data_IF_830927659333
#
_entry.id   IF_830927659333
#
_cell.length_a   1.000
_cell.length_b   1.000
_cell.length_c   1.000
_cell.angle_alpha   90.00
_cell.angle_beta   90.00
_cell.angle_gamma   90.00
#
_symmetry.space_group_name_H-M   'P 1'
#
loop_
_entity.id
_entity.type
_entity.pdbx_description
1 polymer ?
#
# COMPACT_ATOMS: atom_id res chain seq x y z
N UNK A 1 17.04 27.54 32.74
CA UNK A 1 16.56 26.77 31.45
C UNK A 1 14.75 26.25 32.23
N UNK A 2 13.60 26.87 31.31
CA UNK A 2 12.52 26.60 31.62
C UNK A 2 11.98 25.34 31.25
N UNK A 3 11.60 24.33 31.38
CA UNK A 3 10.96 23.15 30.89
C UNK A 3 10.23 23.39 28.93
N UNK A 4 9.50 24.53 29.16
CA UNK A 4 8.93 25.25 28.39
C UNK A 4 10.15 25.10 26.89
N UNK A 5 11.09 25.55 27.23
CA UNK A 5 11.91 26.26 26.13
C UNK A 5 13.02 24.36 25.15
N UNK A 6 13.01 23.49 26.38
CA UNK A 6 13.37 22.08 25.86
C UNK A 6 12.45 21.69 24.96
N UNK A 7 11.07 21.87 24.86
CA UNK A 7 9.73 21.24 24.16
C UNK A 7 9.98 21.75 22.81
N UNK A 8 10.07 23.27 22.90
CA UNK A 8 10.41 23.49 21.40
C UNK A 8 11.24 23.95 21.06
N UNK A 9 12.40 23.45 21.68
CA UNK A 9 13.99 23.08 20.54
C UNK A 9 13.58 21.73 20.29
N UNK A 10 13.03 20.75 21.11
CA UNK A 10 12.90 19.20 20.57
C UNK A 10 11.75 19.10 19.23
N UNK A 11 11.00 20.24 19.20
CA UNK A 11 9.89 20.53 18.34
C UNK A 11 10.44 21.03 17.21
N UNK A 12 11.10 22.56 16.72
CA UNK A 12 12.03 22.93 16.27
C UNK A 12 13.16 21.36 15.19
N UNK A 13 13.81 20.37 16.26
CA UNK A 13 14.91 19.74 15.94
C UNK A 13 13.74 18.60 15.08
N UNK A 14 12.86 17.82 15.56
CA UNK A 14 11.95 17.49 14.73
C UNK A 14 11.54 17.85 13.28
N UNK A 15 11.01 19.51 13.19
CA UNK A 15 10.69 19.58 12.27
C UNK A 15 11.72 19.44 11.11
N UNK A 16 12.79 20.08 11.72
CA UNK A 16 14.19 20.03 10.92
C UNK A 16 14.88 18.76 10.36
N UNK A 17 14.12 17.61 10.83
CA UNK A 17 15.07 16.64 10.63
C UNK A 17 13.77 16.09 9.72
N UNK A 18 12.81 16.02 9.98
CA UNK A 18 11.47 15.41 9.04
C UNK A 18 11.72 16.61 7.44
N UNK A 19 12.20 17.49 7.45
CA UNK A 19 12.51 18.30 5.99
C UNK A 19 13.20 18.00 5.21
N UNK A 20 14.66 17.36 6.34
CA UNK A 20 15.99 16.96 5.50
C UNK A 20 15.48 15.02 4.90
N UNK A 21 14.38 14.74 4.62
CA UNK A 21 13.62 13.63 4.35
C UNK A 21 13.39 13.26 3.11
N UNK A 22 12.69 14.11 2.36
CA UNK A 22 12.18 14.64 0.98
C UNK A 22 12.83 15.07 0.10
N UNK A 23 14.21 15.82 0.32
CA UNK A 23 15.48 16.31 -0.69
C UNK A 23 16.06 15.71 -1.18
N UNK A 24 15.68 14.33 -2.15
CA UNK A 24 16.64 13.90 -3.21
C UNK A 24 15.90 13.14 -3.97
N UNK A 25 15.06 13.01 -4.34
CA UNK A 25 14.29 12.47 -5.53
C UNK A 25 15.33 13.35 -7.16
N UNK A 26 16.29 12.66 -7.18
CA UNK A 26 17.33 13.52 -8.29
C UNK A 26 16.53 13.60 -9.72
N UNK A 27 16.85 14.52 -10.18
CA UNK A 27 15.86 15.13 -11.39
C UNK A 27 15.52 13.42 -12.16
N UNK A 28 14.17 13.25 -12.36
CA UNK A 28 13.83 11.92 -13.04
C UNK A 28 14.57 12.15 -13.93
N UNK A 29 15.85 11.73 -14.66
CA UNK A 29 16.00 11.52 -15.84
C UNK A 29 15.46 11.32 -16.98
N UNK A 30 14.59 12.11 -17.81
CA UNK A 30 13.33 11.70 -19.02
C UNK A 30 14.55 10.79 -19.35
N UNK A 31 14.20 9.49 -19.38
CA UNK A 31 14.59 8.70 -20.02
C UNK A 31 14.26 8.86 -21.48
N UNK A 32 14.22 9.34 -22.82
CA UNK A 32 13.77 9.40 -23.66
C UNK A 32 13.29 7.82 -23.92
N UNK A 33 11.71 7.43 -24.04
CA UNK A 33 11.39 5.97 -24.56
C UNK A 33 12.04 5.76 -25.50
N UNK A 34 13.63 5.24 -25.90
CA UNK A 34 14.12 4.53 -27.11
C UNK A 34 12.57 3.62 -27.33
N UNK A 35 12.73 3.27 -28.13
CA UNK A 35 11.83 2.34 -29.42
C UNK A 35 11.76 1.65 -28.59
N UNK A 36 10.05 1.09 -27.69
CA UNK A 36 9.99 0.13 -27.12
C UNK A 36 10.07 -1.28 -27.42
N UNK A 37 11.41 -1.93 -26.29
CA UNK A 37 11.56 -3.64 -26.52
C UNK A 37 10.61 -4.41 -26.64
N UNK A 38 9.66 -4.28 -27.63
CA UNK A 38 8.43 -5.43 -27.21
C UNK A 38 8.80 -7.04 -27.10
N UNK A 39 10.38 -6.86 -26.48
CA UNK A 39 10.65 -8.49 -26.12
C UNK A 39 10.14 -8.32 -25.08
N UNK A 40 9.33 -10.11 -25.75
CA UNK A 40 8.23 -10.74 -24.39
C UNK A 40 9.25 -11.81 -23.78
N UNK A 41 9.43 -11.47 -22.68
CA UNK A 41 10.12 -11.52 -21.33
C UNK A 41 9.64 -13.28 -21.02
N UNK A 42 8.31 -13.48 -20.76
CA UNK A 42 7.20 -14.99 -20.69
C UNK A 42 6.01 -14.09 -21.26
N UNK A 43 5.46 -15.64 -22.10
CA UNK A 43 4.22 -16.24 -22.23
C UNK A 43 3.99 -17.63 -21.87
N UNK A 44 2.76 -17.26 -21.30
CA UNK A 44 1.86 -18.50 -21.00
C UNK A 44 0.69 -18.56 -21.85
N UNK A 45 0.65 -19.59 -22.32
CA UNK A 45 -0.60 -19.36 -23.78
C UNK A 45 -1.48 -20.68 -22.85
N UNK A 46 -2.97 -21.15 -23.12
CA UNK A 46 -3.74 -21.78 -22.21
C UNK A 46 -3.93 -22.08 -20.84
N UNK A 47 -4.15 -20.42 -20.19
CA UNK A 47 -4.59 -20.59 -18.84
C UNK A 47 -5.79 -20.84 -18.78
N UNK A 48 -6.47 -22.00 -18.39
CA UNK A 48 -7.95 -21.87 -18.11
C UNK A 48 -8.73 -21.63 -16.90
N UNK A 49 -9.89 -21.41 -17.51
CA UNK A 49 -10.70 -21.65 -15.78
C UNK A 49 -12.08 -21.93 -16.89
N UNK A 50 -12.95 -22.46 -15.75
CA UNK A 50 -14.12 -22.97 -15.49
C UNK A 50 -15.09 -22.17 -14.71
N UNK A 51 -16.43 -22.23 -15.18
CA UNK A 51 -17.51 -21.45 -14.74
C UNK A 51 -18.97 -21.90 -14.91
N UNK A 52 -19.84 -21.79 -14.22
CA UNK A 52 -21.36 -21.77 -14.69
C UNK A 52 -21.36 -20.92 -15.69
N UNK A 53 -21.27 -19.47 -14.95
CA UNK A 53 -21.17 -18.76 -16.35
C UNK A 53 -19.97 -17.71 -17.08
N UNK A 54 -20.40 -17.57 -17.80
CA UNK A 54 -18.63 -16.46 -18.43
C UNK A 54 -17.68 -15.82 -17.25
N UNK A 55 -18.67 -14.90 -16.74
CA UNK A 55 -18.24 -14.52 -15.58
C UNK A 55 -17.28 -15.09 -14.73
N UNK A 56 -17.77 -16.06 -14.32
CA UNK A 56 -17.08 -16.99 -13.15
C UNK A 56 -15.96 -17.41 -13.84
N UNK A 57 -16.17 -18.07 -14.93
CA UNK A 57 -15.03 -18.78 -15.79
C UNK A 57 -13.87 -18.04 -16.10
N UNK A 58 -14.27 -16.82 -16.36
CA UNK A 58 -13.21 -15.76 -16.79
C UNK A 58 -12.60 -15.13 -15.23
N UNK A 59 -13.21 -14.89 -14.55
CA UNK A 59 -13.11 -14.60 -13.23
C UNK A 59 -12.00 -15.65 -12.60
N UNK A 60 -12.18 -17.04 -12.63
CA UNK A 60 -11.50 -18.35 -12.46
C UNK A 60 -9.95 -18.34 -13.03
N UNK A 61 -10.11 -18.15 -14.57
CA UNK A 61 -9.51 -17.97 -15.63
C UNK A 61 -7.82 -17.05 -15.17
N UNK A 62 -8.70 -16.00 -14.92
CA UNK A 62 -7.40 -14.29 -14.75
C UNK A 62 -6.97 -14.51 -13.48
N UNK A 63 -7.82 -15.22 -12.43
CA UNK A 63 -7.28 -15.82 -10.92
C UNK A 63 -5.85 -16.45 -10.95
N UNK A 64 -6.51 -17.77 -11.95
CA UNK A 64 -5.03 -18.52 -11.96
C UNK A 64 -4.06 -18.34 -13.05
N UNK A 65 -4.46 -16.81 -13.92
CA UNK A 65 -3.56 -16.37 -14.60
C UNK A 65 -2.38 -15.25 -13.47
N UNK A 66 -3.37 -15.30 -12.94
CA UNK A 66 -2.28 -14.18 -11.79
C UNK A 66 -1.73 -14.63 -10.72
N UNK A 67 -2.34 -15.92 -10.03
CA UNK A 67 -0.79 -17.13 -9.81
C UNK A 67 0.50 -17.18 -10.80
N UNK A 68 -0.37 -18.05 -11.56
CA UNK A 68 1.36 -18.05 -12.24
C UNK A 68 2.00 -16.96 -12.52
N UNK A 69 1.74 -15.88 -13.07
CA UNK A 69 2.38 -14.71 -12.84
C UNK A 69 3.26 -14.36 -11.73
N UNK A 70 2.47 -14.13 -10.84
CA UNK A 70 3.01 -14.45 -9.35
C UNK A 70 4.50 -15.47 -9.16
N UNK A 71 4.19 -17.00 -9.73
CA UNK A 71 4.87 -17.88 -9.29
C UNK A 71 5.87 -17.80 -10.55
N UNK A 72 5.85 -17.12 -11.70
CA UNK A 72 7.21 -16.63 -12.31
C UNK A 72 7.57 -15.62 -11.92
N UNK A 73 7.15 -14.96 -11.36
CA UNK A 73 7.91 -13.14 -10.55
C UNK A 73 8.37 -13.91 -9.64
N UNK A 74 8.32 -14.73 -8.50
CA UNK A 74 8.93 -15.45 -7.57
C UNK A 74 10.01 -16.17 -8.26
N UNK A 75 10.50 -16.90 -9.19
CA UNK A 75 11.02 -18.25 -9.35
C UNK A 75 12.65 -17.27 -9.68
N UNK A 76 12.09 -15.84 -10.72
CA UNK A 76 12.80 -14.96 -10.96
C UNK A 76 13.61 -14.24 -9.78
N UNK A 77 13.03 -14.15 -8.77
CA UNK A 77 13.95 -13.44 -7.51
C UNK A 77 13.41 -11.96 -8.05
N UNK A 78 12.10 -11.70 -8.23
CA UNK A 78 11.63 -10.38 -8.24
C UNK A 78 10.91 -10.00 -7.18
N UNK A 79 11.28 -9.63 -6.24
CA UNK A 79 10.26 -9.45 -4.49
C UNK A 79 9.27 -8.38 -5.24
N UNK A 80 8.23 -8.61 -5.67
CA UNK A 80 7.01 -8.14 -5.66
C UNK A 80 6.24 -8.10 -4.50
N UNK A 81 5.45 -7.09 -3.94
CA UNK A 81 4.88 -6.68 -2.88
C UNK A 81 3.79 -6.45 -2.97
N UNK A 82 3.71 -5.57 -3.83
CA UNK A 82 2.29 -5.50 -4.52
C UNK A 82 1.53 -6.63 -5.71
N UNK A 83 0.38 -7.33 -4.86
CA UNK A 83 -0.34 -8.07 -5.94
C UNK A 83 -1.12 -7.23 -7.07
N UNK A 84 -0.38 -7.32 -8.20
CA UNK A 84 -1.86 -6.39 -9.54
C UNK A 84 -3.13 -7.56 -9.28
N UNK A 85 -4.31 -6.05 -9.22
CA UNK A 85 -5.20 -6.23 -9.78
C UNK A 85 -5.90 -7.11 -10.90
N UNK A 86 -7.26 -7.50 -10.56
CA UNK A 86 -7.80 -8.01 -12.15
C UNK A 86 -7.45 -7.29 -13.53
N UNK A 87 -8.55 -6.43 -12.97
CA UNK A 87 -8.39 -4.69 -13.45
C UNK A 87 -7.12 -4.34 -14.00
N UNK A 88 -6.53 -4.34 -12.95
CA UNK A 88 -4.77 -3.93 -13.56
C UNK A 88 -3.89 -4.75 -15.01
N UNK A 89 -4.28 -5.95 -14.85
CA UNK A 89 -3.98 -7.14 -15.62
C UNK A 89 -4.48 -6.67 -16.54
N UNK A 90 -5.75 -6.29 -17.14
CA UNK A 90 -6.57 -6.33 -18.57
C UNK A 90 -6.45 -5.55 -18.73
N UNK A 91 -6.02 -3.90 -18.10
CA UNK A 91 -6.17 -3.05 -18.77
C UNK A 91 -5.24 -2.59 -19.38
N UNK A 92 -3.85 -3.28 -18.79
CA UNK A 92 -2.27 -3.48 -19.38
C UNK A 92 -2.35 -4.40 -20.64
N UNK A 93 -3.20 -5.21 -20.55
CA UNK A 93 -3.80 -6.00 -21.43
C UNK A 93 -2.16 -7.45 -21.40
N UNK A 94 -1.57 -7.59 -20.26
CA UNK A 94 -1.19 -8.40 -19.56
C UNK A 94 -1.64 -10.09 -19.82
N UNK A 95 -2.76 -10.24 -19.63
CA UNK A 95 -4.12 -11.16 -19.69
C UNK A 95 -4.93 -10.75 -20.45
N UNK A 96 -4.97 -11.35 -21.26
CA UNK A 96 -6.29 -11.32 -22.80
C UNK A 96 -6.71 -13.07 -22.99
N UNK A 97 -8.43 -12.67 -22.90
CA UNK A 97 -9.11 -14.17 -23.60
C UNK A 97 -8.88 -14.15 -24.65
N UNK A 98 -8.12 -15.54 -25.22
CA UNK A 98 -8.20 -15.98 -26.66
C UNK A 98 -9.28 -16.53 -27.06
N UNK A 99 -10.13 -17.55 -26.20
CA UNK A 99 -10.83 -18.55 -26.89
C UNK A 99 -12.06 -18.55 -25.41
N UNK A 100 -13.46 -18.49 -25.82
CA UNK A 100 -14.05 -19.19 -25.09
C UNK A 100 -15.04 -20.15 -25.80
N UNK A 101 -15.01 -21.32 -25.04
CA UNK A 101 -15.38 -22.43 -25.64
C UNK A 101 -16.77 -23.33 -24.36
N UNK A 102 -17.81 -23.15 -24.80
CA UNK A 102 -19.04 -23.70 -24.46
C UNK A 102 -19.13 -24.92 -24.89
N UNK A 103 -19.09 -26.12 -23.37
CA UNK A 103 -19.02 -27.30 -23.65
C UNK A 103 -20.49 -27.94 -24.14
N UNK A 104 -20.45 -28.66 -25.38
CA UNK A 104 -21.78 -28.85 -25.67
C UNK A 104 -23.03 -29.94 -24.56
N UNK A 105 -22.05 -30.25 -23.72
CA UNK A 105 -22.76 -31.72 -23.08
C UNK A 105 -22.79 -31.02 -21.24
N UNK A 106 -21.74 -29.79 -21.10
CA UNK A 106 -21.54 -29.31 -20.11
C UNK A 106 -22.38 -28.41 -19.69
N UNK A 107 -22.67 -27.95 -18.05
CA UNK A 107 -23.41 -27.12 -17.51
C UNK A 107 -22.51 -25.61 -17.10
N UNK A 108 -21.15 -25.64 -18.21
CA UNK A 108 -20.59 -24.94 -17.36
C UNK A 108 -19.59 -24.32 -18.77
N UNK A 109 -19.12 -23.15 -18.42
CA UNK A 109 -18.43 -22.75 -19.84
C UNK A 109 -16.75 -22.47 -19.42
N UNK A 110 -15.94 -22.62 -20.63
CA UNK A 110 -14.65 -22.75 -20.13
C UNK A 110 -14.25 -21.33 -21.28
N UNK A 111 -13.15 -20.74 -20.35
CA UNK A 111 -12.45 -19.65 -20.79
C UNK A 111 -10.87 -19.68 -20.44
N UNK A 112 -10.30 -19.61 -22.10
CA UNK A 112 -8.95 -19.61 -22.19
C UNK A 112 -7.95 -18.16 -22.38
N UNK A 113 -7.08 -17.83 -21.44
CA UNK A 113 -6.42 -16.69 -21.55
C UNK A 113 -4.99 -16.78 -22.18
N UNK A 114 -4.85 -15.92 -22.42
CA UNK A 114 -3.32 -15.90 -22.38
C UNK A 114 -2.45 -15.13 -21.89
N UNK A 115 -1.13 -14.87 -20.83
CA UNK A 115 -0.20 -14.52 -20.08
C UNK A 115 0.72 -14.01 -21.21
N UNK A 116 0.92 -12.68 -21.28
CA UNK A 116 1.89 -12.32 -22.05
C UNK A 116 2.74 -10.67 -21.43
N UNK A 117 3.90 -11.16 -20.65
CA UNK A 117 4.27 -10.35 -20.01
C UNK A 117 5.36 -9.88 -21.10
N UNK A 118 5.80 -8.26 -21.79
CA UNK A 118 6.71 -8.11 -22.63
C UNK A 118 7.82 -7.06 -21.85
N UNK A 119 9.10 -6.30 -21.93
CA UNK A 119 9.60 -6.21 -20.95
C UNK A 119 9.37 -4.89 -20.54
N UNK A 120 8.91 -3.67 -21.36
CA UNK A 120 7.89 -2.58 -21.05
C UNK A 120 6.93 -2.84 -19.66
N UNK A 121 6.10 -3.97 -20.00
CA UNK A 121 5.17 -4.29 -19.24
C UNK A 121 5.52 -4.18 -17.51
N UNK A 122 6.95 -5.09 -18.08
CA UNK A 122 7.53 -5.43 -16.31
C UNK A 122 8.54 -4.41 -15.68
N UNK A 123 9.26 -3.64 -16.42
CA UNK A 123 9.12 -1.94 -15.98
C UNK A 123 8.08 -1.89 -14.95
N UNK A 124 7.05 -1.24 -15.83
CA UNK A 124 5.81 -0.78 -14.82
C UNK A 124 5.42 -1.25 -13.72
N UNK A 125 5.07 -2.69 -14.02
CA UNK A 125 4.95 -3.29 -12.60
C UNK A 125 6.00 -3.32 -11.87
N UNK A 126 7.48 -3.13 -12.53
CA UNK A 126 8.54 -2.62 -10.91
C UNK A 126 7.95 -1.25 -10.29
N UNK A 127 8.06 -0.25 -11.21
CA UNK A 127 7.45 0.75 -10.88
C UNK A 127 6.27 1.36 -9.79
N UNK A 128 5.34 0.33 -10.58
CA UNK A 128 3.83 0.40 -9.37
C UNK A 128 4.46 -0.05 -8.05
N UNK A 129 4.98 -1.39 -8.07
CA UNK A 129 5.70 -2.03 -6.59
C UNK A 129 5.83 -1.19 -6.00
N UNK A 130 7.28 -0.48 -6.61
CA UNK A 130 8.02 0.68 -5.88
C UNK A 130 6.97 1.85 -5.43
N UNK A 131 6.10 2.67 -6.13
CA UNK A 131 5.37 3.24 -5.53
C UNK A 131 4.13 2.46 -4.69
N UNK A 132 3.55 1.62 -4.80
CA UNK A 132 2.93 0.97 -3.29
C UNK A 132 3.45 0.74 -2.44
N UNK A 133 5.16 0.30 -2.26
CA UNK A 133 5.72 0.19 -0.93
C UNK A 133 5.97 1.67 -0.02
N UNK A 134 6.51 2.68 -1.32
CA UNK A 134 6.29 4.21 -0.60
C UNK A 134 5.19 4.54 -0.09
N UNK A 135 3.79 4.51 -0.89
CA UNK A 135 2.28 5.05 -0.04
C UNK A 135 2.33 3.86 0.98
N UNK A 136 2.14 2.98 1.18
CA UNK A 136 2.26 1.67 2.45
C UNK A 136 3.05 2.82 3.53
N UNK A 137 4.70 2.90 3.05
CA UNK A 137 4.92 3.91 4.24
C UNK A 137 4.57 4.82 5.01
N UNK A 138 4.00 5.41 3.68
CA UNK A 138 3.46 7.29 4.11
C UNK A 138 2.76 7.13 4.91
N UNK A 139 1.34 6.08 4.81
CA UNK A 139 0.54 5.93 5.56
C UNK A 139 0.56 5.50 6.77
N UNK A 140 1.75 4.85 6.99
CA UNK A 140 2.14 4.21 8.86
C UNK A 140 2.16 5.36 9.41
N UNK A 141 3.73 6.48 8.47
CA UNK A 141 4.34 7.61 8.96
C UNK A 141 3.23 8.39 9.38
N UNK A 142 1.95 8.46 8.23
CA UNK A 142 0.61 9.59 8.56
C UNK A 142 0.01 9.25 9.99
N UNK A 143 -0.19 8.05 10.04
CA UNK A 143 -0.93 7.29 11.29
C UNK A 143 0.19 7.68 12.23
N UNK A 144 1.23 7.30 12.50
CA UNK A 144 2.50 7.78 13.65
C UNK A 144 2.26 9.02 13.65
N UNK A 145 2.16 9.90 13.00
CA UNK A 145 2.39 11.53 13.56
C UNK A 145 0.63 11.62 14.36
N UNK A 146 -0.12 11.45 13.50
CA UNK A 146 -1.50 11.48 13.92
C UNK A 146 -1.69 11.14 15.24
N UNK A 147 -0.92 9.91 15.59
CA UNK A 147 -1.06 9.41 17.12
C UNK A 147 -0.36 10.58 18.02
N UNK A 148 1.06 10.66 17.54
CA UNK A 148 1.90 11.81 18.27
C UNK A 148 1.36 12.91 18.58
N UNK A 149 0.16 13.84 17.26
CA UNK A 149 -0.68 14.76 17.40
C UNK A 149 -1.36 14.88 18.59
N UNK A 150 -2.23 13.88 18.42
CA UNK A 150 -3.52 13.87 19.67
C UNK A 150 -2.82 13.67 21.16
N UNK A 151 -2.00 13.08 21.61
CA UNK A 151 -0.77 12.95 22.58
C UNK A 151 -0.64 14.13 22.90
N UNK A 152 -0.03 15.29 22.52
CA UNK A 152 0.32 16.49 22.41
C UNK A 152 -0.84 17.12 22.68
N UNK A 153 -1.88 16.69 22.30
CA UNK A 153 -3.39 17.88 22.29
C UNK A 153 -4.25 17.36 23.50
N UNK A 154 -3.89 16.28 23.99
CA UNK A 154 -4.22 15.75 25.53
C UNK A 154 -3.25 16.32 26.65
N UNK A 155 -2.23 16.24 26.56
CA UNK A 155 -1.81 16.62 27.20
C UNK A 155 -1.27 18.26 27.40
N UNK A 156 -2.06 19.38 26.29
CA UNK A 156 -1.51 20.81 26.39
C UNK A 156 -3.43 20.57 26.78
N UNK A 157 -4.80 20.25 26.55
CA UNK A 157 -5.95 20.27 27.67
C UNK A 157 -5.40 19.96 29.06
N UNK A 158 -4.69 19.06 29.02
CA UNK A 158 -4.57 18.47 30.88
C UNK A 158 -3.76 19.79 31.20
N UNK A 159 -2.42 20.45 30.82
CA UNK A 159 -1.90 21.46 31.44
C UNK A 159 -2.81 22.76 31.48
N UNK A 160 -3.68 23.17 30.87
CA UNK A 160 -4.88 24.06 30.52
C UNK A 160 -5.85 23.92 31.99
N UNK A 161 -6.09 22.31 31.84
CA UNK A 161 -7.03 22.43 33.39
C UNK A 161 -6.86 22.45 34.46
N UNK A 162 -5.33 21.98 34.66
CA UNK A 162 -4.53 22.09 35.74
C UNK A 162 -4.31 23.48 36.27
N UNK A 163 -3.66 24.55 35.03
CA UNK A 163 -3.89 25.73 35.26
C UNK A 163 -4.69 26.81 35.89
N UNK A 164 -6.47 26.12 35.33
CA UNK A 164 -7.78 26.64 35.61
C UNK A 164 -7.66 26.35 37.29
N UNK A 165 -7.73 24.72 37.43
CA UNK A 165 -8.03 24.20 38.64
C UNK A 165 -6.97 24.39 39.93
N UNK A 166 -5.87 25.27 39.87
CA UNK A 166 -4.58 25.48 40.64
C UNK A 166 -4.17 24.42 41.09
N UNK A 167 -3.99 23.35 40.36
CA UNK A 167 -3.74 22.05 41.10
C UNK A 167 -4.84 21.31 41.91
N UNK A 168 -5.99 21.75 42.43
CA UNK A 168 -6.91 21.08 43.45
C UNK A 168 -7.29 19.51 43.14
N UNK A 169 -7.38 19.20 41.60
CA UNK A 169 -7.80 18.14 41.29
C UNK A 169 -6.43 17.31 40.18
N UNK A 170 -5.66 17.46 40.82
CA UNK A 170 -4.40 16.61 40.47
C UNK A 170 -4.10 15.23 40.20
N UNK A 171 -4.75 14.58 41.17
CA UNK A 171 -5.46 12.93 41.34
C UNK A 171 -6.49 12.53 40.16
N UNK A 172 -7.31 12.98 39.88
CA UNK A 172 -8.16 12.90 39.02
C UNK A 172 -7.94 12.48 37.48
N UNK A 173 -7.47 13.68 37.28
CA UNK A 173 -7.20 14.39 36.23
C UNK A 173 -5.51 13.77 35.53
N UNK A 174 -4.61 13.08 36.64
CA UNK A 174 -3.83 11.61 36.45
C UNK A 174 -4.51 10.40 35.51
N UNK A 175 -5.76 10.10 36.62
CA UNK A 175 -6.59 8.68 35.72
C UNK A 175 -7.21 9.77 35.08
N UNK A 176 -7.11 10.43 34.19
CA UNK A 176 -8.43 10.35 33.02
C UNK A 176 -7.18 10.83 31.74
N UNK A 177 -5.91 11.23 32.45
CA UNK A 177 -4.88 11.30 31.22
C UNK A 177 -4.33 9.72 31.34
N UNK A 178 -4.69 8.79 32.15
CA UNK A 178 -3.80 7.26 32.49
C UNK A 178 -4.98 6.43 30.88
N UNK A 179 -6.36 7.15 31.26
CA UNK A 179 -7.34 6.82 30.55
C UNK A 179 -7.42 6.99 29.11
N UNK A 180 -6.94 8.84 28.57
CA UNK A 180 -6.80 8.59 27.85
C UNK A 180 -5.61 8.10 26.74
N UNK A 181 -4.58 8.15 27.76
CA UNK A 181 -3.47 7.30 26.91
C UNK A 181 -3.82 5.57 26.34
N UNK A 182 -4.16 4.93 27.57
CA UNK A 182 -4.90 3.66 27.47
C UNK A 182 -5.95 3.73 25.98
N UNK A 183 -7.09 4.51 25.70
CA UNK A 183 -7.47 4.77 24.62
C UNK A 183 -6.77 4.85 23.63
N UNK A 184 -6.04 5.63 23.22
CA UNK A 184 -5.16 6.19 22.13
C UNK A 184 -4.62 4.36 21.38
N UNK A 185 -3.77 4.22 22.57
CA UNK A 185 -3.17 2.61 22.27
C UNK A 185 -4.10 1.55 21.78
N UNK A 186 -5.27 1.61 22.97
CA UNK A 186 -6.64 0.45 21.93
C UNK A 186 -6.89 0.60 20.46
N UNK A 187 -7.44 1.93 20.30
CA UNK A 187 -7.13 2.31 19.39
C UNK A 187 -6.29 2.32 18.28
N UNK A 188 -5.12 2.35 18.40
CA UNK A 188 -3.88 2.42 17.40
C UNK A 188 -3.83 0.50 17.43
N UNK A 189 -3.96 -0.20 17.94
CA UNK A 189 -4.32 -1.61 18.03
C UNK A 189 -5.09 -2.35 17.25
N UNK A 190 -6.79 -1.66 17.44
CA UNK A 190 -7.51 -1.82 16.46
C UNK A 190 -6.95 -1.81 14.90
N UNK A 191 -6.48 -0.40 14.62
CA UNK A 191 -6.27 0.14 14.01
C UNK A 191 -4.84 -0.71 12.78
N UNK A 192 -4.01 -1.27 13.87
CA UNK A 192 -2.43 -2.15 12.94
C UNK A 192 -3.33 -3.40 12.72
#
# INVERSE_FOLDING_TARGET
>A
MRPSEWVSLLALLFIALGVRAQTEVGPSRHVDPGPADDRVLWRKDDIKGYGVSHADARQMAFQVASQELLSYLEKNRTPISWLPSLEYLESRRIVREIEQKKQPEGSYTEVTVRVELTEEKYKELLERDRLNRVEVRQVWWMRFLAGIVALLAVTAIYFRLEEITRGYYSRRLRVALVVCFALVGLGWWLIL
#
